data_IF_453693308834
#
_entry.id   IF_453693308834
#
_cell.length_a   1.000
_cell.length_b   1.000
_cell.length_c   1.000
_cell.angle_alpha   90.00
_cell.angle_beta   90.00
_cell.angle_gamma   90.00
#
_symmetry.space_group_name_H-M   'P 1'
#
loop_
_entity.id
_entity.type
_entity.pdbx_description
1 polymer ?
#
# COMPACT_ATOMS: atom_id res chain seq x y z
N UNK A 1 0.97 -22.32 7.65
CA UNK A 1 0.01 -21.49 7.14
C UNK A 1 1.21 -20.07 6.64
N UNK A 2 1.60 -20.25 5.03
CA UNK A 2 1.94 -18.94 4.86
C UNK A 2 0.87 -17.75 4.72
N UNK A 3 1.17 -16.93 5.35
CA UNK A 3 -0.07 -15.53 4.85
C UNK A 3 0.86 -14.78 3.66
N UNK A 4 -0.28 -14.99 2.93
CA UNK A 4 0.29 -13.93 1.59
C UNK A 4 -0.42 -12.51 1.65
N UNK A 5 0.28 -11.54 1.82
CA UNK A 5 0.53 -9.84 2.50
C UNK A 5 1.31 -9.14 1.03
N UNK A 6 0.64 -8.63 0.55
CA UNK A 6 0.75 -7.79 -0.76
C UNK A 6 0.28 -6.27 -0.54
N UNK A 7 0.80 -5.46 -1.85
CA UNK A 7 0.20 -4.00 -1.80
C UNK A 7 -0.25 -3.53 -3.37
N UNK A 8 -1.47 -2.49 -3.48
CA UNK A 8 -1.51 -1.98 -5.02
C UNK A 8 -1.60 -0.62 -4.49
N UNK A 9 -1.14 0.22 -5.67
CA UNK A 9 -1.27 1.46 -5.74
C UNK A 9 -2.70 1.65 -6.35
N UNK A 10 -3.60 2.52 -5.48
CA UNK A 10 -5.26 2.55 -6.08
C UNK A 10 -5.38 3.79 -6.87
N UNK A 11 -4.57 5.01 -6.66
CA UNK A 11 -4.81 6.48 -7.11
C UNK A 11 -3.64 7.17 -6.91
N UNK A 12 -2.76 8.25 -7.93
CA UNK A 12 -2.03 8.84 -7.79
C UNK A 12 -2.32 10.38 -8.64
N UNK A 13 -2.83 11.25 -7.88
CA UNK A 13 -3.22 12.61 -8.09
C UNK A 13 -2.52 13.90 -7.11
N UNK A 14 -2.12 14.68 -7.85
CA UNK A 14 -1.11 16.29 -7.02
C UNK A 14 -0.36 15.66 -6.03
N UNK A 15 0.32 14.99 -6.09
CA UNK A 15 1.54 14.47 -5.12
C UNK A 15 0.88 13.36 -4.14
N UNK A 16 -0.26 12.90 -4.34
CA UNK A 16 -1.14 12.21 -3.35
C UNK A 16 -1.28 10.79 -3.91
N UNK A 17 -0.41 9.82 -3.26
CA UNK A 17 -1.21 8.74 -3.41
C UNK A 17 -2.11 7.60 -2.62
N UNK A 18 -2.87 6.80 -3.11
CA UNK A 18 -3.86 6.13 -2.20
C UNK A 18 -3.26 4.55 -2.21
N UNK A 19 -3.09 3.84 -1.38
CA UNK A 19 -2.18 2.54 -1.27
C UNK A 19 -3.43 1.60 -0.77
N UNK A 20 -3.67 0.42 -1.01
CA UNK A 20 -4.20 -0.44 -0.61
C UNK A 20 -3.15 -2.32 -0.16
N UNK A 21 -3.82 -2.50 1.17
CA UNK A 21 -2.64 -3.54 1.91
C UNK A 21 -4.02 -5.14 1.53
N UNK A 22 -3.05 -5.97 0.98
CA UNK A 22 -4.39 -6.66 1.40
C UNK A 22 -3.86 -8.39 1.79
N UNK A 23 -4.10 -9.07 2.38
CA UNK A 23 -3.89 -10.15 3.09
C UNK A 23 -4.99 -11.34 2.87
N UNK A 24 -4.40 -12.19 1.82
CA UNK A 24 -5.07 -13.55 1.80
C UNK A 24 -6.56 -12.98 0.68
N UNK A 25 -6.29 -11.88 -0.46
CA UNK A 25 -7.11 -11.30 -1.43
C UNK A 25 -7.89 -10.33 -0.69
N UNK A 26 -8.19 -10.04 0.59
CA UNK A 26 -9.04 -8.81 0.86
C UNK A 26 -8.02 -7.57 1.60
N UNK A 27 -9.05 -6.90 1.20
CA UNK A 27 -8.54 -4.97 1.62
C UNK A 27 -8.15 -5.40 3.22
N UNK A 28 -7.61 -5.27 4.03
CA UNK A 28 -7.42 -5.11 5.16
C UNK A 28 -7.07 -3.40 5.82
N UNK A 29 -6.70 -2.78 4.43
CA UNK A 29 -6.21 -1.16 5.08
C UNK A 29 -6.17 -0.73 3.59
N UNK A 30 -6.39 0.84 3.87
CA UNK A 30 -6.30 1.49 2.75
C UNK A 30 -5.78 2.94 3.64
N UNK A 31 -4.35 3.30 2.67
CA UNK A 31 -3.65 3.95 3.38
C UNK A 31 -3.48 5.63 2.07
N UNK A 32 -3.84 6.58 2.69
CA UNK A 32 -3.13 7.77 1.64
C UNK A 32 -2.56 8.83 2.34
N UNK A 33 -1.45 9.24 1.38
CA UNK A 33 -0.57 10.24 1.97
C UNK A 33 0.53 10.66 0.92
N UNK A 34 1.37 11.74 0.91
CA UNK A 34 2.09 12.17 0.09
C UNK A 34 2.65 10.88 -0.43
N UNK A 35 3.10 11.25 -1.99
CA UNK A 35 3.33 9.94 -2.74
C UNK A 35 4.52 9.22 -2.64
N UNK A 36 5.55 10.25 -2.33
CA UNK A 36 6.98 9.86 -1.55
C UNK A 36 6.83 9.51 -0.31
N UNK A 37 6.33 9.83 0.91
CA UNK A 37 5.93 9.16 2.55
C UNK A 37 5.76 7.50 2.30
N UNK A 38 4.75 7.90 1.41
CA UNK A 38 3.70 6.44 0.89
C UNK A 38 4.75 5.63 0.45
N UNK A 39 5.24 5.72 -0.49
CA UNK A 39 6.46 4.66 -1.36
C UNK A 39 7.07 4.54 -0.59
N UNK A 40 7.99 5.36 0.29
CA UNK A 40 9.19 4.68 1.23
C UNK A 40 8.69 3.80 2.31
N UNK A 41 7.22 4.04 2.49
CA UNK A 41 6.80 3.38 3.79
C UNK A 41 6.12 2.08 3.21
N UNK A 42 6.02 1.55 1.77
CA UNK A 42 5.09 0.55 2.22
C UNK A 42 6.64 -0.13 1.28
N UNK A 43 7.97 0.04 0.45
CA UNK A 43 8.85 -0.19 0.47
C UNK A 43 9.89 -0.95 1.64
N UNK A 44 9.23 -0.01 2.54
CA UNK A 44 10.27 -0.50 4.21
C UNK A 44 9.22 -2.33 4.37
N UNK A 45 7.68 -2.39 4.06
CA UNK A 45 7.07 -3.13 4.59
C UNK A 45 6.81 -4.76 3.83
N UNK A 46 7.91 -4.46 2.29
CA UNK A 46 7.77 -5.07 1.90
C UNK A 46 8.70 -5.76 0.73
N UNK A 47 9.78 -5.06 1.14
CA UNK A 47 10.96 -5.28 0.54
C UNK A 47 11.93 -5.05 1.47
#
# INVERSE_FOLDING_TARGET
MNINVGFAILADIDNKMTAAIYVENQIVAIIAGPSDILYEKLKKVFL
#
